data_IF_163004877889
#
_entry.id   IF_163004877889
#
_cell.length_a   1.000
_cell.length_b   1.000
_cell.length_c   1.000
_cell.angle_alpha   90.00
_cell.angle_beta   90.00
_cell.angle_gamma   90.00
#
_symmetry.space_group_name_H-M   'P 1'
#
loop_
_entity.id
_entity.type
_entity.pdbx_description
1 polymer ?
#
# COMPACT_ATOMS: atom_id res chain seq x y z
N UNK A 1 10.52 25.57 -9.53
CA UNK A 1 10.22 24.20 -8.42
C UNK A 1 8.98 22.99 -9.54
N UNK A 2 9.85 22.29 -9.46
CA UNK A 2 9.18 20.89 -9.60
C UNK A 2 9.15 19.46 -8.98
N UNK A 3 9.69 19.69 -7.86
CA UNK A 3 10.02 18.69 -6.77
C UNK A 3 8.43 18.49 -5.80
N UNK A 4 8.61 17.15 -5.70
CA UNK A 4 7.59 16.62 -4.66
C UNK A 4 8.85 16.77 -3.53
N UNK A 5 7.89 16.66 -2.63
CA UNK A 5 8.99 16.78 -0.97
C UNK A 5 8.37 15.68 -0.21
N UNK A 6 7.70 14.96 -0.95
CA UNK A 6 7.19 13.47 -0.20
C UNK A 6 6.62 12.85 -1.41
N UNK A 7 6.48 11.31 -1.11
CA UNK A 7 6.59 10.19 -1.83
C UNK A 7 5.42 8.97 -0.80
N UNK A 8 4.45 8.62 -1.40
CA UNK A 8 3.53 7.73 -0.85
C UNK A 8 3.65 6.39 -1.39
N UNK A 9 3.96 5.62 -1.09
CA UNK A 9 4.00 4.31 -1.29
C UNK A 9 3.06 3.25 -0.87
N UNK A 10 1.66 2.46 -1.76
CA UNK A 10 0.84 2.17 -1.29
C UNK A 10 1.00 0.74 -1.78
N UNK A 11 0.40 -0.71 -0.85
CA UNK A 11 1.02 -1.95 -1.47
C UNK A 11 -0.04 -3.07 -0.48
N UNK A 12 -0.43 -3.95 -0.95
CA UNK A 12 -1.62 -4.91 -0.61
C UNK A 12 -0.87 -6.66 -0.79
N UNK A 13 -1.10 -7.33 0.14
CA UNK A 13 -1.35 -8.97 0.14
C UNK A 13 0.86 -8.71 -0.54
N UNK A 14 0.77 -9.70 -1.08
CA UNK A 14 1.98 -10.26 -1.27
C UNK A 14 2.94 -8.98 -1.83
N UNK A 15 3.05 -7.79 -2.49
CA UNK A 15 3.17 -6.54 -2.89
C UNK A 15 3.88 -6.10 -1.74
N UNK A 16 3.33 -6.32 -0.40
CA UNK A 16 4.04 -5.26 0.38
C UNK A 16 5.41 -5.58 1.16
N UNK A 17 5.87 -7.18 1.17
CA UNK A 17 7.18 -6.93 1.04
C UNK A 17 8.02 -6.27 0.07
N UNK A 18 7.92 -6.05 -1.14
CA UNK A 18 8.73 -5.67 -1.78
C UNK A 18 8.58 -4.00 -1.53
N UNK A 19 7.20 -3.26 -1.05
CA UNK A 19 7.54 -2.23 -1.13
C UNK A 19 7.98 -1.53 0.11
N UNK A 20 8.15 -2.26 1.17
CA UNK A 20 9.07 -2.37 2.66
C UNK A 20 10.42 -2.30 2.02
N UNK A 21 10.64 -2.87 1.31
CA UNK A 21 11.71 -2.95 0.41
C UNK A 21 12.23 -1.80 -0.07
N UNK A 22 11.81 -1.49 -0.40
CA UNK A 22 11.66 0.10 -1.39
C UNK A 22 12.02 0.95 -0.95
N UNK A 23 11.26 1.31 0.26
CA UNK A 23 11.21 2.41 1.47
C UNK A 23 12.65 2.41 2.15
N UNK A 24 12.80 0.92 2.47
CA UNK A 24 14.30 1.04 2.88
C UNK A 24 15.19 1.12 2.12
N UNK A 25 15.80 0.98 1.20
CA UNK A 25 16.43 1.41 0.03
C UNK A 25 16.23 3.21 -0.30
N UNK A 26 15.31 3.39 -0.28
CA UNK A 26 15.30 5.09 -0.71
C UNK A 26 15.65 5.61 0.94
N UNK A 27 15.30 5.34 1.73
CA UNK A 27 15.75 5.83 3.00
C UNK A 27 17.72 5.60 3.20
N UNK A 28 18.15 5.05 2.91
CA UNK A 28 18.98 4.56 2.93
C UNK A 28 20.13 5.51 1.85
N UNK A 29 19.21 6.08 0.66
CA UNK A 29 19.84 6.83 -0.58
C UNK A 29 19.77 8.28 0.08
N UNK A 30 18.64 8.51 0.83
CA UNK A 30 18.56 9.93 0.99
C UNK A 30 18.20 10.15 2.53
N UNK A 31 19.38 10.78 2.83
CA UNK A 31 19.37 10.83 4.62
C UNK A 31 18.29 11.88 4.76
N UNK A 32 17.48 12.19 6.18
CA UNK A 32 16.76 12.76 6.59
C UNK A 32 15.26 12.68 6.30
N UNK A 33 15.04 11.50 5.93
CA UNK A 33 13.70 11.51 5.45
C UNK A 33 13.01 11.01 6.89
N UNK A 34 11.74 11.19 7.27
CA UNK A 34 10.92 11.39 7.95
C UNK A 34 9.71 10.37 7.47
N UNK A 35 8.68 9.03 8.40
CA UNK A 35 8.58 8.20 8.06
C UNK A 35 7.02 7.70 8.62
N UNK A 36 6.07 7.92 7.90
CA UNK A 36 5.08 7.07 8.56
C UNK A 36 4.38 6.50 7.78
N UNK A 37 3.88 5.18 8.50
CA UNK A 37 3.32 3.75 7.89
C UNK A 37 2.07 3.85 8.69
N UNK A 38 0.79 3.56 8.15
CA UNK A 38 -0.51 3.31 7.92
C UNK A 38 -0.89 1.74 7.67
N UNK A 39 -1.35 0.67 8.25
CA UNK A 39 -1.27 -0.44 7.66
C UNK A 39 -3.08 -0.55 7.73
N UNK A 40 -3.76 -0.98 6.92
CA UNK A 40 -5.27 -1.29 6.98
C UNK A 40 -5.62 -2.75 6.18
N UNK A 41 -7.24 -2.25 6.05
CA UNK A 41 -7.34 -4.18 5.14
C UNK A 41 -8.41 -3.62 3.76
N UNK A 42 -8.65 -3.80 3.17
CA UNK A 42 -9.52 -3.84 1.97
C UNK A 42 -9.57 -4.93 1.38
N UNK A 43 -11.29 -4.92 0.91
CA UNK A 43 -12.05 -6.70 0.11
C UNK A 43 -11.97 -6.47 -1.28
N UNK A 44 -11.40 -7.35 -1.41
CA UNK A 44 -11.31 -7.36 -3.25
C UNK A 44 -12.33 -8.52 -2.92
N UNK A 45 -13.12 -7.91 -4.01
CA UNK A 45 -14.19 -9.27 -4.89
C UNK A 45 -13.80 -9.48 -6.14
N UNK A 46 -13.98 -11.08 -5.99
CA UNK A 46 -13.34 -11.33 -7.54
C UNK A 46 -14.29 -11.90 -8.21
N UNK A 47 -14.95 -11.77 -9.19
CA UNK A 47 -15.99 -12.43 -10.00
C UNK A 47 -15.43 -13.66 -11.10
N UNK A 48 -16.45 -14.53 -10.81
CA UNK A 48 -16.05 -15.93 -11.94
C UNK A 48 -17.13 -16.07 -12.88
N UNK A 49 -17.36 -16.38 -14.12
CA UNK A 49 -18.01 -16.37 -15.13
C UNK A 49 -18.48 -17.98 -14.95
N UNK A 50 -19.22 -18.69 -15.14
CA UNK A 50 -19.67 -20.09 -15.16
C UNK A 50 -19.45 -20.76 -16.40
N UNK A 51 -18.54 -22.39 -16.25
CA UNK A 51 -18.31 -22.53 -17.79
C UNK A 51 -19.55 -23.05 -18.08
N UNK A 52 -20.81 -22.97 -18.01
CA UNK A 52 -21.64 -24.01 -17.81
C UNK A 52 -23.57 -23.08 -18.34
N UNK A 53 -24.02 -22.80 -19.79
CA UNK A 53 -25.08 -22.14 -19.88
C UNK A 53 -26.20 -22.47 -18.47
N UNK A 54 -26.81 -21.47 -18.22
CA UNK A 54 -27.83 -21.36 -17.31
C UNK A 54 -27.21 -21.09 -15.88
N UNK A 55 -26.54 -21.16 -15.48
CA UNK A 55 -25.42 -20.85 -14.31
C UNK A 55 -25.44 -19.27 -13.91
N UNK A 56 -25.58 -19.20 -12.50
CA UNK A 56 -24.99 -17.59 -12.30
C UNK A 56 -23.46 -17.37 -11.77
N UNK A 57 -22.93 -16.39 -11.73
CA UNK A 57 -21.72 -15.73 -11.38
C UNK A 57 -22.05 -16.23 -10.32
N UNK A 58 -20.43 -16.81 -9.78
CA UNK A 58 -20.08 -16.49 -8.62
C UNK A 58 -18.95 -15.14 -8.16
N UNK A 59 -19.35 -14.67 -6.89
CA UNK A 59 -18.14 -13.91 -6.25
C UNK A 59 -18.00 -14.56 -5.21
N UNK A 60 -16.60 -14.43 -4.96
CA UNK A 60 -15.65 -14.31 -3.40
C UNK A 60 -14.71 -12.97 -3.51
N UNK A 61 -15.55 -13.05 -1.92
CA UNK A 61 -14.39 -11.43 -1.14
C UNK A 61 -13.94 -12.15 -0.36
N UNK A 62 -12.45 -11.51 -0.56
CA UNK A 62 -11.36 -12.17 0.47
C UNK A 62 -11.02 -10.47 0.80
N UNK A 63 -10.63 -10.35 2.54
CA UNK A 63 -9.77 -9.37 2.53
C UNK A 63 -8.10 -9.14 2.83
N UNK A 64 -7.72 -8.39 2.17
CA UNK A 64 -6.42 -8.15 1.44
C UNK A 64 -5.83 -6.75 2.75
N UNK A 65 -4.43 -7.47 3.39
CA UNK A 65 -4.27 -6.05 4.02
C UNK A 65 -3.27 -5.39 3.44
N UNK A 66 -3.92 -4.17 3.41
CA UNK A 66 -3.07 -2.87 2.87
C UNK A 66 -1.93 -2.39 3.64
N UNK A 67 -0.84 -1.75 3.22
CA UNK A 67 0.25 -0.91 3.76
C UNK A 67 0.15 0.61 3.10
N UNK A 68 0.26 1.26 3.44
CA UNK A 68 0.94 2.73 3.23
C UNK A 68 1.83 3.65 4.22
N UNK A 69 3.00 3.59 3.48
CA UNK A 69 4.24 4.15 3.49
C UNK A 69 4.54 5.57 3.01
N UNK A 70 4.56 6.81 3.69
CA UNK A 70 4.85 8.44 3.32
C UNK A 70 6.41 8.76 3.92
N UNK A 71 7.05 9.33 2.81
CA UNK A 71 8.94 9.50 3.34
C UNK A 71 8.38 10.74 2.95
N UNK A 72 8.59 11.56 3.73
CA UNK A 72 8.97 13.00 3.36
C UNK A 72 10.11 13.60 3.66
N UNK A 73 10.57 15.13 2.80
CA UNK A 73 11.51 16.02 4.05
C UNK A 73 11.00 16.60 4.69
N UNK A 74 9.70 16.75 5.07
CA UNK A 74 8.88 17.83 5.56
C UNK A 74 9.13 16.71 7.02
N UNK A 75 9.35 17.83 8.46
CA UNK A 75 8.98 17.36 9.65
C UNK A 75 7.79 16.25 10.13
N UNK A 76 7.90 15.28 11.01
CA UNK A 76 7.06 14.10 11.00
C UNK A 76 5.51 14.99 11.67
N UNK A 77 4.80 14.11 11.29
CA UNK A 77 3.46 14.64 12.14
C UNK A 77 3.63 13.87 13.36
N UNK A 78 3.80 14.37 14.44
CA UNK A 78 3.81 13.69 15.91
C UNK A 78 2.38 13.55 16.27
N UNK A 79 1.36 13.84 15.82
CA UNK A 79 -0.23 13.62 16.41
C UNK A 79 -0.26 11.97 15.16
N UNK A 80 0.63 11.39 14.69
CA UNK A 80 0.57 10.06 14.31
C UNK A 80 1.09 8.87 14.67
N UNK A 81 -0.15 8.04 14.36
CA UNK A 81 0.35 6.72 15.74
C UNK A 81 1.71 6.00 15.01
N UNK A 82 2.25 6.04 13.82
CA UNK A 82 3.67 5.28 13.14
C UNK A 82 4.03 5.96 11.73
#
# INVERSE_FOLDING_TARGET
>A
DKGSNEIVLKAMGRAINKTVMIAELIKRRIAGLHQNTSIGSTDITDMWEPLEEGLLPLETTRHVSMITITLSKKELDTSSTG
#
